data_IF_929212841692
#
_entry.id   IF_929212841692
#
_cell.length_a   1.000
_cell.length_b   1.000
_cell.length_c   1.000
_cell.angle_alpha   90.00
_cell.angle_beta   90.00
_cell.angle_gamma   90.00
#
_symmetry.space_group_name_H-M   'P 1'
#
loop_
_entity.id
_entity.type
_entity.pdbx_description
1 polymer ?
#
# COMPACT_ATOMS: atom_id res chain seq x y z
N UNK A 1 -0.07 -7.04 7.58
CA UNK A 1 -0.14 -8.05 6.81
C UNK A 1 0.61 -7.47 5.93
N UNK A 2 0.31 -6.07 4.97
CA UNK A 2 1.03 -5.53 3.99
C UNK A 2 2.26 -5.21 4.43
N UNK A 3 2.54 -4.81 5.14
CA UNK A 3 4.18 -4.65 6.48
C UNK A 3 4.87 -5.53 5.77
N UNK A 4 4.30 -6.83 6.31
CA UNK A 4 5.00 -7.86 6.09
C UNK A 4 5.57 -8.65 5.21
N UNK A 5 4.32 -8.65 3.91
CA UNK A 5 4.89 -8.52 2.18
C UNK A 5 5.94 -7.47 2.20
N UNK A 6 6.12 -6.15 2.47
CA UNK A 6 6.87 -5.34 2.16
C UNK A 6 8.48 -5.36 2.74
N UNK A 7 8.34 -6.07 4.09
CA UNK A 7 10.07 -6.43 4.19
C UNK A 7 10.31 -7.48 3.63
N UNK A 8 9.82 -8.45 3.26
CA UNK A 8 10.64 -9.52 2.37
C UNK A 8 11.01 -9.41 0.83
N UNK A 9 9.74 -8.30 0.40
CA UNK A 9 9.87 -7.81 -0.75
C UNK A 9 10.96 -6.36 -1.26
N UNK A 10 11.08 -5.73 -0.29
CA UNK A 10 11.68 -4.49 -0.75
C UNK A 10 13.21 -4.66 -1.52
N UNK A 11 12.97 -3.59 -2.52
CA UNK A 11 14.53 -3.66 -3.52
C UNK A 11 15.72 -3.61 -2.93
N UNK A 12 16.36 -4.11 -3.29
CA UNK A 12 17.77 -3.91 -3.02
C UNK A 12 18.68 -2.50 -2.87
N UNK A 13 18.05 -1.73 -4.35
CA UNK A 13 18.49 -0.69 -4.95
C UNK A 13 18.35 0.06 -3.72
N UNK A 14 17.08 0.37 -3.23
CA UNK A 14 16.97 1.23 -2.41
C UNK A 14 17.58 1.31 -0.81
N UNK A 15 17.37 -0.30 -0.34
CA UNK A 15 18.49 -0.46 0.40
C UNK A 15 19.88 0.13 0.32
N UNK A 16 20.36 -0.46 -0.75
CA UNK A 16 21.75 -0.16 -0.85
C UNK A 16 21.80 1.76 -0.81
N UNK A 17 20.88 2.58 -1.58
CA UNK A 17 21.06 3.75 -1.38
C UNK A 17 20.87 4.38 0.06
N UNK A 18 19.98 3.78 1.05
CA UNK A 18 19.38 4.22 1.94
C UNK A 18 18.44 4.97 1.59
N UNK A 19 17.37 5.26 0.84
CA UNK A 19 16.32 6.28 0.54
C UNK A 19 15.23 5.76 1.11
N UNK A 20 14.55 7.24 1.45
CA UNK A 20 13.87 7.55 2.81
C UNK A 20 13.04 8.72 1.95
N UNK A 21 11.41 8.44 2.21
CA UNK A 21 10.14 8.90 1.41
C UNK A 21 9.10 8.51 1.86
N UNK A 22 8.02 8.57 1.89
CA UNK A 22 6.68 8.58 2.46
C UNK A 22 5.75 8.62 1.59
N UNK A 23 5.88 7.86 0.28
CA UNK A 23 4.74 7.84 -0.87
C UNK A 23 3.36 7.53 -0.06
N UNK A 24 2.42 8.33 -0.80
CA UNK A 24 1.07 8.27 -0.69
C UNK A 24 0.54 7.13 -1.54
N UNK A 25 -0.64 6.28 -1.23
CA UNK A 25 -1.19 5.74 -2.61
C UNK A 25 -2.94 5.55 -2.37
N UNK A 26 -3.53 5.64 -2.74
CA UNK A 26 -5.16 5.73 -3.34
C UNK A 26 -4.99 3.50 -3.57
N UNK A 27 -5.99 3.20 -2.64
CA UNK A 27 -6.20 1.78 -2.94
C UNK A 27 -7.82 1.79 -2.68
N UNK A 28 -8.46 0.75 -3.90
CA UNK A 28 -9.79 0.46 -3.97
C UNK A 28 -9.49 -1.18 -4.02
N UNK A 29 -10.26 -1.43 -2.64
CA UNK A 29 -10.22 -2.80 -2.74
C UNK A 29 -11.86 -3.59 -2.48
N UNK A 30 -12.29 -4.41 -3.92
CA UNK A 30 -13.54 -4.98 -3.86
C UNK A 30 -13.81 -5.78 -2.74
N UNK A 31 -15.42 -5.97 -2.66
CA UNK A 31 -15.76 -6.78 -1.42
C UNK A 31 -15.12 -7.66 -0.97
N UNK A 32 -15.11 -8.68 -1.97
CA UNK A 32 -14.67 -10.01 -2.26
C UNK A 32 -12.85 -10.16 -1.92
N UNK A 33 -12.53 -8.62 -1.45
CA UNK A 33 -11.13 -8.85 -1.09
C UNK A 33 -10.34 -8.45 -2.22
N UNK A 34 -10.40 -8.22 -3.70
CA UNK A 34 -9.43 -8.08 -4.66
C UNK A 34 -9.31 -6.93 -5.04
N UNK A 35 -7.78 -6.48 -5.05
CA UNK A 35 -7.57 -5.16 -5.63
C UNK A 35 -8.19 -4.72 -6.96
N UNK A 36 -8.83 -3.47 -6.75
CA UNK A 36 -9.78 -3.26 -7.99
C UNK A 36 -8.67 -1.76 -8.52
N UNK A 37 -8.11 -1.42 -7.36
CA UNK A 37 -6.74 -0.12 -8.03
C UNK A 37 -5.63 0.09 -7.25
N UNK A 38 -4.74 0.83 -7.34
CA UNK A 38 -3.80 1.38 -6.55
C UNK A 38 -2.75 2.15 -7.60
N UNK A 39 -2.97 3.67 -6.66
CA UNK A 39 -2.66 4.73 -7.95
C UNK A 39 -1.72 5.39 -6.84
N UNK A 40 -0.15 5.79 -7.12
CA UNK A 40 0.68 6.72 -6.38
C UNK A 40 -0.22 8.33 -6.34
N UNK A 41 -0.70 9.17 -5.42
CA UNK A 41 -1.25 10.12 -5.07
C UNK A 41 -0.25 10.90 -4.41
N UNK A 42 0.78 10.95 -4.05
CA UNK A 42 1.94 11.74 -3.58
C UNK A 42 3.66 10.42 -3.74
N UNK A 43 4.39 11.22 -4.32
CA UNK A 43 5.72 10.44 -4.67
C UNK A 43 6.29 10.53 -3.42
N UNK A 44 7.01 9.71 -3.00
CA UNK A 44 8.45 9.81 -2.17
C UNK A 44 9.55 10.31 -2.51
N UNK A 45 9.86 10.90 -4.17
CA UNK A 45 10.83 11.70 -4.49
C UNK A 45 11.32 10.73 -4.80
N UNK A 46 11.20 9.31 -4.70
CA UNK A 46 12.31 8.31 -5.85
C UNK A 46 11.05 7.30 -6.45
N UNK A 47 11.62 7.34 -7.28
CA UNK A 47 10.65 5.92 -8.24
C UNK A 47 10.75 4.58 -7.92
N UNK A 48 12.00 4.48 -6.67
CA UNK A 48 12.23 3.33 -6.21
C UNK A 48 11.17 2.83 -5.38
N UNK A 49 11.03 3.96 -4.35
CA UNK A 49 10.41 3.61 -3.19
C UNK A 49 8.91 3.56 -3.62
N UNK A 50 8.52 4.23 -4.72
CA UNK A 50 6.40 4.68 -4.99
C UNK A 50 6.94 3.38 -5.73
N UNK A 51 7.07 2.60 -6.68
CA UNK A 51 7.41 1.23 -7.20
C UNK A 51 7.30 0.22 -6.31
N UNK A 52 7.92 0.06 -5.39
CA UNK A 52 8.02 -0.86 -3.89
C UNK A 52 6.86 -0.66 -3.07
N UNK A 53 6.44 0.29 -3.08
CA UNK A 53 4.92 0.73 -2.75
C UNK A 53 3.68 -0.27 -3.27
N UNK A 54 3.69 0.27 -4.50
CA UNK A 54 2.80 -0.21 -5.54
C UNK A 54 2.91 -2.10 -5.78
N UNK A 55 3.97 -2.41 -5.64
CA UNK A 55 4.43 -3.91 -5.48
C UNK A 55 3.91 -4.56 -4.43
N UNK A 56 4.36 -3.91 -2.69
CA UNK A 56 3.87 -4.27 -2.03
C UNK A 56 2.44 -4.65 -1.54
N UNK A 57 1.72 -3.50 -2.31
CA UNK A 57 -0.04 -3.93 -2.42
C UNK A 57 -0.81 -5.10 -3.10
N UNK A 58 0.58 -4.74 -4.20
CA UNK A 58 0.05 -5.97 -5.45
C UNK A 58 0.21 -7.51 -4.64
N UNK A 59 1.28 -7.46 -4.22
CA UNK A 59 1.67 -9.07 -3.75
C UNK A 59 0.88 -8.97 -2.81
N UNK A 60 0.09 -8.38 -1.79
CA UNK A 60 -0.45 -8.58 -0.49
C UNK A 60 -1.98 -8.82 -0.85
N UNK A 61 -2.49 -8.62 -2.45
CA UNK A 61 -3.77 -9.34 -2.88
C UNK A 61 -3.40 -10.38 -3.18
N UNK A 62 -4.88 -11.36 -3.06
CA UNK A 62 -6.14 -10.60 -2.43
C UNK A 62 -6.29 -10.37 -1.23
N UNK A 63 -6.89 -10.22 -0.57
CA UNK A 63 -6.91 -9.18 0.56
C UNK A 63 -8.14 -10.17 0.86
N UNK A 64 -8.75 -10.10 2.27
CA UNK A 64 -9.61 -11.07 3.43
C UNK A 64 -10.88 -10.09 2.98
N UNK A 65 -12.54 -11.06 2.16
CA UNK A 65 -13.48 -10.47 1.93
C UNK A 65 -13.98 -9.85 3.36
N UNK A 66 -14.76 -8.78 2.97
CA UNK A 66 -15.43 -7.91 3.97
C UNK A 66 -16.04 -8.67 4.64
N UNK A 67 -16.47 -8.49 6.25
CA UNK A 67 -17.54 -9.18 7.09
C UNK A 67 -18.94 -9.11 5.59
N UNK A 68 -19.62 -9.97 6.15
CA UNK A 68 -21.29 -9.77 5.50
C UNK A 68 -22.26 -7.91 5.96
N UNK A 69 -21.96 -7.61 6.26
CA UNK A 69 -22.53 -6.68 7.19
C UNK A 69 -21.87 -5.64 6.01
N UNK A 70 -20.55 -5.25 5.98
CA UNK A 70 -19.84 -4.53 5.48
C UNK A 70 -20.27 -5.04 3.53
N UNK A 71 -20.52 -5.84 3.35
CA UNK A 71 -20.65 -6.22 2.16
C UNK A 71 -21.79 -6.29 1.50
N UNK A 72 -22.64 -5.85 2.51
CA UNK A 72 -24.52 -5.63 1.86
C UNK A 72 -24.18 -4.02 1.65
N UNK A 73 -23.63 -3.12 2.33
CA UNK A 73 -23.66 -1.63 2.32
C UNK A 73 -22.31 -1.21 1.32
N UNK A 74 -21.31 -2.18 1.42
CA UNK A 74 -20.19 -1.22 0.16
C UNK A 74 -19.11 -2.38 -0.41
N UNK A 75 -19.70 -2.08 -1.82
CA UNK A 75 -19.16 -3.16 -2.72
C UNK A 75 -17.66 -2.94 -2.92
N UNK A 76 -17.20 -1.76 -2.42
CA UNK A 76 -15.80 -1.25 -2.50
C UNK A 76 -15.10 -0.38 -1.93
N UNK A 77 -14.34 -0.86 -1.48
CA UNK A 77 -13.10 0.06 -0.22
C UNK A 77 -12.22 0.98 -0.37
N UNK A 78 -12.22 2.43 -0.54
CA UNK A 78 -11.46 3.18 -0.79
C UNK A 78 -10.71 3.99 0.24
N UNK A 79 -9.14 4.07 0.29
CA UNK A 79 -8.87 4.70 1.21
C UNK A 79 -7.07 5.10 0.55
N UNK A 80 -6.49 5.74 1.28
CA UNK A 80 -5.29 6.32 1.30
C UNK A 80 -4.58 5.84 2.21
N UNK A 81 -3.27 5.20 2.30
CA UNK A 81 -2.13 5.06 2.29
C UNK A 81 -0.97 5.75 2.96
N UNK A 82 -0.41 6.05 3.72
CA UNK A 82 1.16 6.78 3.57
C UNK A 82 1.61 5.24 3.88
N UNK A 83 3.09 5.14 3.17
CA UNK A 83 4.33 4.58 3.53
C UNK A 83 4.98 5.25 4.24
N UNK A 84 5.95 4.62 4.97
CA UNK A 84 6.61 5.18 5.47
C UNK A 84 8.16 4.48 5.36
N UNK A 85 9.49 4.64 4.17
CA UNK A 85 10.70 4.31 4.42
C UNK A 85 11.05 4.81 4.61
N UNK A 86 12.40 4.84 5.77
CA UNK A 86 13.36 5.51 6.25
C UNK A 86 14.88 4.03 5.82
N UNK A 87 15.76 5.54 5.83
CA UNK A 87 17.23 4.33 5.07
C UNK A 87 16.85 3.48 4.45
N UNK A 88 15.71 2.92 3.27
CA UNK A 88 15.88 1.71 2.63
C UNK A 88 15.18 0.47 3.16
N UNK A 89 14.10 1.05 4.45
CA UNK A 89 13.47 -0.14 5.39
C UNK A 89 12.37 0.65 5.65
N UNK A 90 11.22 -0.43 5.50
CA UNK A 90 9.93 -0.31 5.39
C UNK A 90 9.70 -0.14 7.06
N UNK A 91 9.18 1.06 7.19
CA UNK A 91 8.78 0.99 8.68
C UNK A 91 7.17 0.99 8.92
N UNK A 92 6.63 1.76 9.87
CA UNK A 92 4.95 1.57 10.02
C UNK A 92 4.35 2.63 8.95
N UNK A 93 3.28 2.33 8.59
CA UNK A 93 2.57 2.78 7.44
C UNK A 93 1.32 3.42 8.25
N UNK A 94 0.83 3.69 7.97
CA UNK A 94 -0.58 4.33 8.08
C UNK A 94 -1.83 4.94 7.00
N UNK A 95 -2.86 4.64 7.38
CA UNK A 95 -4.07 4.94 6.74
C UNK A 95 -4.49 6.15 6.97
N UNK A 96 -4.39 7.06 6.05
CA UNK A 96 -5.02 8.42 6.13
C UNK A 96 -6.24 8.36 6.17
N UNK A 97 -7.18 9.45 5.73
CA UNK A 97 -8.34 9.36 5.69
C UNK A 97 -9.25 8.71 4.17
N UNK A 98 -10.21 7.46 4.54
CA UNK A 98 -11.02 6.80 3.15
C UNK A 98 -11.64 7.78 2.46
N UNK A 99 -11.57 7.31 1.37
CA UNK A 99 -12.46 7.95 0.53
C UNK A 99 -13.36 7.37 -0.17
N UNK A 100 -14.24 8.53 -0.36
CA UNK A 100 -15.69 8.22 -0.75
C UNK A 100 -15.81 7.55 -2.13
#
# INVERSE_FOLDING_TARGET
>A
RIEQVGTLNFPNEARRRALSGNPVLEVAIRADGRLEQVVVRRSSGHRELDAAAVDIVRLASPFDPFPPAMRERYPMLRFAYEWQFLKGRLGDGSVLAPQP
#
